data_IF_592516697835
#
_entry.id   IF_592516697835
#
_cell.length_a   1.000
_cell.length_b   1.000
_cell.length_c   1.000
_cell.angle_alpha   90.00
_cell.angle_beta   90.00
_cell.angle_gamma   90.00
#
_symmetry.space_group_name_H-M   'P 1'
#
loop_
_entity.id
_entity.type
_entity.pdbx_description
1 polymer ?
#
# COMPACT_ATOMS: atom_id res chain seq x y z
N UNK A 1 23.92 -67.97 -36.96
CA UNK A 1 23.61 -66.79 -37.63
C UNK A 1 22.49 -66.15 -37.00
N UNK A 2 22.58 -65.36 -35.96
CA UNK A 2 20.95 -64.75 -34.76
C UNK A 2 22.23 -63.93 -33.88
N UNK A 3 23.21 -63.87 -33.39
CA UNK A 3 23.54 -62.77 -32.63
C UNK A 3 24.09 -61.06 -33.09
N UNK A 4 23.98 -61.32 -34.56
CA UNK A 4 24.54 -60.13 -35.37
C UNK A 4 23.61 -59.13 -35.53
N UNK A 5 22.25 -59.46 -35.65
CA UNK A 5 20.89 -59.06 -36.33
C UNK A 5 20.39 -57.70 -35.13
N UNK A 6 20.72 -58.60 -33.48
CA UNK A 6 20.13 -57.48 -32.49
C UNK A 6 21.18 -56.69 -31.82
N UNK A 7 22.67 -56.49 -32.32
CA UNK A 7 23.39 -55.73 -31.91
C UNK A 7 23.35 -54.41 -33.12
N UNK A 8 22.42 -54.68 -34.22
CA UNK A 8 22.18 -53.53 -35.59
C UNK A 8 21.37 -52.86 -35.05
N UNK A 9 20.25 -53.59 -34.50
CA UNK A 9 19.11 -52.59 -33.64
C UNK A 9 19.06 -51.88 -32.68
N UNK A 10 19.89 -52.23 -31.70
CA UNK A 10 20.05 -51.48 -30.88
C UNK A 10 21.04 -50.29 -31.29
N UNK A 11 21.72 -50.60 -31.94
CA UNK A 11 22.63 -48.85 -31.93
C UNK A 11 22.15 -47.95 -32.96
N UNK A 12 20.74 -48.28 -33.34
CA UNK A 12 20.01 -47.50 -34.48
C UNK A 12 18.79 -46.73 -33.43
N UNK A 13 18.67 -47.36 -32.03
CA UNK A 13 17.97 -46.61 -31.36
C UNK A 13 18.92 -45.80 -30.47
N UNK A 14 19.54 -45.85 -30.63
CA UNK A 14 20.51 -44.54 -30.01
C UNK A 14 20.85 -43.44 -30.47
N UNK A 15 21.13 -43.71 -31.91
CA UNK A 15 21.15 -42.20 -32.81
C UNK A 15 19.87 -41.78 -33.03
N UNK A 16 18.83 -42.01 -33.09
CA UNK A 16 17.19 -41.36 -32.77
C UNK A 16 16.89 -40.61 -31.98
N UNK A 17 17.96 -40.55 -30.67
CA UNK A 17 17.82 -39.67 -29.59
C UNK A 17 18.39 -38.63 -29.23
N UNK A 18 19.30 -37.84 -30.07
CA UNK A 18 19.94 -36.77 -30.77
C UNK A 18 18.99 -35.72 -31.17
N UNK A 19 17.96 -35.43 -30.57
CA UNK A 19 17.53 -34.48 -31.42
C UNK A 19 18.34 -33.01 -31.22
N UNK A 20 19.07 -32.66 -31.96
CA UNK A 20 20.29 -31.44 -32.57
C UNK A 20 19.46 -30.04 -32.29
N UNK A 21 17.62 -30.07 -31.97
CA UNK A 21 17.48 -29.10 -31.99
C UNK A 21 16.68 -28.00 -30.67
N UNK A 22 16.43 -28.69 -29.89
CA UNK A 22 15.84 -28.22 -28.40
C UNK A 22 16.73 -27.36 -27.97
N UNK A 23 17.73 -27.14 -27.88
CA UNK A 23 18.40 -26.42 -26.73
C UNK A 23 19.18 -24.85 -26.91
N UNK A 24 18.36 -24.42 -28.07
CA UNK A 24 18.96 -23.30 -28.62
C UNK A 24 17.84 -22.49 -28.63
N UNK A 25 16.79 -21.69 -27.51
CA UNK A 25 16.21 -20.70 -27.51
C UNK A 25 15.26 -20.22 -25.97
N UNK A 26 15.87 -20.89 -25.35
CA UNK A 26 15.48 -20.42 -23.94
C UNK A 26 15.66 -18.68 -23.85
N UNK A 27 14.05 -17.91 -24.64
CA UNK A 27 13.84 -16.72 -25.19
C UNK A 27 14.98 -15.87 -24.20
N UNK A 28 15.64 -14.80 -25.03
CA UNK A 28 17.05 -14.21 -24.52
C UNK A 28 15.46 -13.04 -23.58
N UNK A 29 14.64 -12.98 -24.67
CA UNK A 29 13.63 -11.89 -24.65
C UNK A 29 12.86 -12.38 -23.09
N UNK A 30 13.02 -13.41 -23.00
CA UNK A 30 12.28 -14.18 -21.56
C UNK A 30 13.01 -14.01 -20.23
N UNK A 31 14.48 -14.13 -20.29
CA UNK A 31 15.21 -13.77 -19.64
C UNK A 31 15.64 -12.78 -19.14
N UNK A 32 15.83 -11.70 -19.91
CA UNK A 32 16.05 -10.46 -19.92
C UNK A 32 15.15 -9.21 -19.66
N UNK A 33 13.90 -10.08 -19.84
CA UNK A 33 12.36 -9.29 -19.10
C UNK A 33 11.75 -10.03 -17.69
N UNK A 34 12.34 -11.10 -17.57
CA UNK A 34 12.53 -11.12 -15.95
C UNK A 34 13.79 -11.18 -15.40
N UNK A 35 14.76 -10.26 -15.59
CA UNK A 35 15.76 -9.66 -15.49
C UNK A 35 16.01 -8.07 -15.13
N UNK A 36 14.82 -7.51 -16.26
CA UNK A 36 14.57 -6.09 -16.02
C UNK A 36 13.57 -6.11 -14.78
N UNK A 37 12.48 -7.21 -14.82
CA UNK A 37 11.45 -7.63 -13.83
C UNK A 37 12.07 -7.53 -12.08
N UNK A 38 13.61 -7.68 -11.98
CA UNK A 38 14.30 -8.20 -11.00
C UNK A 38 15.42 -6.98 -10.94
N UNK A 39 15.93 -6.29 -11.44
CA UNK A 39 15.96 -4.66 -11.45
C UNK A 39 15.86 -3.82 -10.09
N UNK A 40 16.25 -4.05 -8.69
CA UNK A 40 15.84 -3.29 -8.22
C UNK A 40 15.68 -1.77 -8.21
N UNK A 41 14.76 -1.20 -8.80
CA UNK A 41 14.11 0.11 -8.73
C UNK A 41 14.89 1.10 -7.58
N UNK A 42 15.24 1.76 -7.67
CA UNK A 42 15.31 2.59 -6.77
C UNK A 42 14.54 3.66 -7.15
N UNK A 43 13.38 3.20 -5.75
CA UNK A 43 12.58 4.44 -6.14
C UNK A 43 12.53 5.51 -4.70
N UNK A 44 12.65 6.65 -5.74
CA UNK A 44 12.74 8.28 -5.13
C UNK A 44 11.93 8.39 -3.76
N UNK A 45 12.15 9.07 -2.80
CA UNK A 45 11.50 9.32 -1.63
C UNK A 45 10.19 10.14 -1.98
N UNK A 46 10.30 11.06 -3.26
CA UNK A 46 8.71 11.59 -3.25
C UNK A 46 7.77 10.55 -4.46
N UNK A 47 8.48 9.76 -5.08
CA UNK A 47 7.21 8.32 -5.72
C UNK A 47 6.65 7.73 -4.14
N UNK A 48 7.59 7.60 -3.71
CA UNK A 48 6.71 6.70 -1.63
C UNK A 48 5.86 7.89 -1.74
N UNK A 49 6.60 9.09 -1.41
CA UNK A 49 5.08 9.73 -0.60
C UNK A 49 3.91 9.95 -1.43
N UNK A 50 3.97 10.15 -2.57
CA UNK A 50 3.22 10.28 -3.71
C UNK A 50 2.13 8.79 -3.69
N UNK A 51 2.78 7.69 -3.39
CA UNK A 51 2.23 6.66 -3.31
C UNK A 51 1.32 6.15 -2.22
N UNK A 52 1.80 6.80 -1.16
CA UNK A 52 1.07 7.08 0.20
C UNK A 52 0.40 7.83 0.39
N UNK A 53 -0.02 9.16 -0.34
CA UNK A 53 -1.04 9.76 -0.40
C UNK A 53 -2.18 9.69 -0.96
N UNK A 54 -1.46 8.72 -2.25
CA UNK A 54 -2.81 8.02 -3.51
C UNK A 54 -3.60 6.51 -2.59
N UNK A 55 -2.14 5.90 -1.61
CA UNK A 55 -2.98 5.20 -1.02
C UNK A 55 -4.00 5.61 0.19
N UNK A 56 -3.79 6.82 0.92
CA UNK A 56 -4.12 7.61 1.77
C UNK A 56 -5.13 8.15 1.45
N UNK A 57 -5.22 8.64 0.50
CA UNK A 57 -7.11 9.34 -0.05
C UNK A 57 -7.59 8.13 -0.33
N UNK A 58 -7.18 7.30 -0.71
CA UNK A 58 -8.38 5.83 -0.86
C UNK A 58 -8.57 5.02 -0.10
N UNK A 59 -8.30 5.17 1.29
CA UNK A 59 -8.42 4.74 2.54
C UNK A 59 -9.66 5.53 3.19
N UNK A 60 -8.85 6.78 3.06
CA UNK A 60 -9.80 8.20 3.86
C UNK A 60 -11.10 7.72 3.17
N UNK A 61 -11.34 7.86 1.75
CA UNK A 61 -12.94 7.52 1.12
C UNK A 61 -13.60 6.32 1.61
N UNK A 62 -12.69 5.22 1.55
CA UNK A 62 -13.33 4.04 1.96
C UNK A 62 -14.29 3.65 3.07
N UNK A 63 -13.12 4.58 4.24
CA UNK A 63 -13.02 4.70 5.66
C UNK A 63 -14.78 5.44 6.06
N UNK A 64 -14.64 6.50 4.75
CA UNK A 64 -15.93 7.56 5.09
C UNK A 64 -16.89 7.05 4.22
N UNK A 65 -17.05 6.11 3.21
CA UNK A 65 -18.05 5.02 2.76
C UNK A 65 -18.70 4.43 3.56
N UNK A 66 -17.61 3.38 4.25
CA UNK A 66 -17.94 2.40 5.58
C UNK A 66 -18.26 2.58 6.62
N UNK A 67 -18.35 3.83 6.64
CA UNK A 67 -18.60 5.00 8.15
C UNK A 67 -20.47 4.97 8.55
N UNK A 68 -20.93 4.35 9.11
CA UNK A 68 -22.68 4.56 8.90
C UNK A 68 -22.62 6.24 9.63
N UNK A 69 -23.84 6.60 9.54
CA UNK A 69 -24.49 7.85 9.73
C UNK A 69 -23.98 8.12 11.23
N UNK A 70 -23.33 8.79 11.66
CA UNK A 70 -22.87 8.74 13.29
C UNK A 70 -23.42 10.55 13.32
N UNK A 71 -23.60 10.86 14.21
CA UNK A 71 -24.29 12.06 14.72
C UNK A 71 -22.66 12.47 15.50
N UNK A 72 -21.34 11.99 15.23
CA UNK A 72 -20.00 12.68 15.78
C UNK A 72 -19.37 12.82 14.56
N UNK A 73 -18.39 14.04 15.13
CA UNK A 73 -17.21 13.72 14.24
C UNK A 73 -16.17 12.90 13.77
N UNK A 74 -16.36 11.76 14.54
CA UNK A 74 -15.64 10.95 14.50
C UNK A 74 -16.57 9.82 14.08
N UNK A 75 -16.49 8.80 12.57
CA UNK A 75 -18.05 7.98 12.43
C UNK A 75 -17.07 6.73 13.18
N UNK A 76 -17.91 5.73 13.67
CA UNK A 76 -17.88 4.93 13.89
C UNK A 76 -17.88 3.08 12.72
N UNK A 77 -16.46 3.17 12.82
CA UNK A 77 -16.20 1.94 11.52
C UNK A 77 -16.80 0.44 12.09
N UNK A 78 -17.57 0.10 11.33
CA UNK A 78 -17.36 -1.94 11.61
C UNK A 78 -16.72 -2.35 11.72
N UNK A 79 -16.75 -3.67 12.76
CA UNK A 79 -15.88 -4.16 13.37
C UNK A 79 -14.38 -5.12 11.88
N UNK A 80 -15.92 -5.28 10.85
CA UNK A 80 -15.24 -6.21 8.97
C UNK A 80 -14.18 -5.22 9.09
N UNK A 81 -14.82 -3.52 9.16
CA UNK A 81 -13.65 -3.21 8.55
C UNK A 81 -12.41 -2.29 9.20
N UNK A 82 -12.28 -2.80 10.54
CA UNK A 82 -11.53 -2.74 11.84
C UNK A 82 -10.32 -4.24 11.60
N UNK A 83 -11.11 -5.33 11.39
CA UNK A 83 -10.30 -6.39 11.37
C UNK A 83 -9.06 -6.57 9.78
N UNK A 84 -10.02 -5.92 9.08
CA UNK A 84 -9.16 -5.87 7.99
C UNK A 84 -8.36 -4.73 7.50
N UNK A 85 -8.18 -3.96 8.38
CA UNK A 85 -6.73 -2.55 8.26
C UNK A 85 -6.31 -3.50 9.43
N UNK A 86 -6.53 -3.75 10.29
CA UNK A 86 -5.59 -4.55 11.62
C UNK A 86 -4.94 -5.67 10.62
N UNK A 87 -5.29 -6.58 9.96
CA UNK A 87 -4.82 -7.58 8.96
C UNK A 87 -3.51 -7.25 8.33
N UNK A 88 -4.06 -5.83 7.47
CA UNK A 88 -3.15 -5.37 6.41
C UNK A 88 -2.12 -3.97 7.66
N UNK A 89 -2.30 -4.81 8.87
CA UNK A 89 -1.42 -3.76 9.76
C UNK A 89 -1.57 -2.24 9.44
N UNK A 90 -2.30 -1.75 9.34
CA UNK A 90 -2.92 -0.01 9.15
C UNK A 90 -3.50 0.10 10.11
N UNK A 91 -2.57 1.49 10.64
CA UNK A 91 -3.41 1.64 12.35
C UNK A 91 -4.63 3.26 11.31
N UNK A 92 -6.15 3.05 12.22
CA UNK A 92 -6.46 4.37 11.47
C UNK A 92 -6.60 4.72 13.03
N UNK A 93 -7.11 5.97 13.44
CA UNK A 93 -7.79 6.74 14.52
C UNK A 93 -8.21 7.99 13.87
N UNK A 94 -9.07 8.46 14.67
CA UNK A 94 -10.28 9.78 14.26
C UNK A 94 -9.71 10.63 15.21
N UNK A 95 -9.52 11.98 14.91
CA UNK A 95 -8.75 12.67 16.03
C UNK A 95 -9.55 14.12 15.78
N UNK A 96 -10.31 14.48 16.87
CA UNK A 96 -11.64 15.68 16.91
C UNK A 96 -10.60 16.70 16.82
N UNK A 97 -11.18 18.14 16.05
CA UNK A 97 -10.17 19.16 16.14
C UNK A 97 -11.15 19.98 17.10
N UNK A 98 -12.28 19.65 17.57
CA UNK A 98 -12.87 20.53 18.88
C UNK A 98 -12.33 19.88 20.48
N UNK A 99 -11.43 18.56 20.44
CA UNK A 99 -10.98 18.41 21.20
C UNK A 99 -9.52 18.36 21.93
N UNK A 100 -8.87 18.40 23.15
CA UNK A 100 -7.55 18.82 23.57
C UNK A 100 -7.04 16.92 22.86
N UNK A 101 -5.94 17.09 22.35
CA UNK A 101 -5.20 15.67 21.93
C UNK A 101 -5.19 14.61 23.25
N UNK A 102 -5.31 13.69 22.49
CA UNK A 102 -5.44 12.86 23.97
C UNK A 102 -4.16 12.43 24.37
N UNK A 103 -3.78 11.70 25.53
CA UNK A 103 -2.14 11.76 26.65
C UNK A 103 -1.40 10.47 25.33
N UNK A 104 -2.34 9.56 24.62
CA UNK A 104 -1.90 8.69 23.52
C UNK A 104 -1.25 8.85 22.38
N UNK A 105 -1.05 9.66 21.92
CA UNK A 105 -1.20 10.02 20.57
C UNK A 105 0.88 10.19 20.65
N UNK A 106 1.40 9.79 18.94
CA UNK A 106 2.49 9.99 19.37
C UNK A 106 2.88 11.57 19.06
N UNK A 107 4.15 11.96 19.63
CA UNK A 107 4.54 13.12 19.36
C UNK A 107 4.33 14.32 18.04
N UNK A 108 4.71 13.46 16.83
CA UNK A 108 4.38 13.74 15.41
C UNK A 108 2.66 14.27 15.33
N UNK A 109 1.75 13.23 15.87
CA UNK A 109 0.44 12.98 16.03
C UNK A 109 0.31 14.40 16.07
N UNK A 110 0.45 14.72 17.57
CA UNK A 110 0.29 15.49 18.24
C UNK A 110 0.24 17.17 17.65
N UNK A 111 2.06 17.24 17.00
CA UNK A 111 2.01 18.25 16.34
C UNK A 111 1.42 18.80 15.29
N UNK A 112 0.99 17.68 14.25
CA UNK A 112 0.02 17.63 13.10
C UNK A 112 -1.55 17.84 13.71
N UNK A 113 -1.73 17.48 14.97
CA UNK A 113 -3.45 17.98 14.87
C UNK A 113 -3.17 18.98 15.33
N UNK A 114 -1.99 19.16 16.65
CA UNK A 114 -2.39 21.15 16.56
C UNK A 114 -2.04 22.13 15.30
N UNK A 115 -1.13 21.74 14.15
CA UNK A 115 -1.68 22.31 13.04
C UNK A 115 -2.93 22.19 12.27
N UNK A 116 -3.58 21.04 12.29
CA UNK A 116 -4.72 21.60 11.73
C UNK A 116 -6.23 21.69 12.68
N UNK A 117 -5.68 22.24 14.31
CA UNK A 117 -7.08 22.37 15.04
C UNK A 117 -6.39 24.05 14.86
N UNK A 118 -5.38 24.35 14.70
CA UNK A 118 -5.11 26.23 14.30
C UNK A 118 -5.39 26.51 12.93
N UNK A 119 -5.45 25.79 11.98
CA UNK A 119 -6.09 25.74 10.48
C UNK A 119 -7.36 25.98 10.53
N UNK A 120 -7.99 25.00 11.72
CA UNK A 120 -9.47 24.86 11.62
C UNK A 120 -9.62 26.22 12.42
N UNK A 121 -9.46 26.60 13.76
CA UNK A 121 -9.95 27.97 13.98
C UNK A 121 -9.63 29.04 13.34
N UNK A 122 -8.64 29.16 12.51
CA UNK A 122 -8.38 30.24 11.78
C UNK A 122 -9.51 29.99 10.82
N UNK A 123 -10.40 29.37 10.40
CA UNK A 123 -10.98 29.31 9.27
C UNK A 123 -10.00 29.13 7.76
N UNK A 124 -9.17 28.50 7.96
CA UNK A 124 -8.25 27.85 7.20
C UNK A 124 -8.50 26.26 6.06
N UNK A 125 -8.64 26.59 4.84
CA UNK A 125 -8.50 25.02 4.45
C UNK A 125 -7.82 23.93 4.47
N UNK A 126 -8.61 22.48 5.71
CA UNK A 126 -7.63 21.39 5.53
C UNK A 126 -7.45 20.62 4.23
N UNK A 127 -6.31 20.39 4.04
CA UNK A 127 -6.00 19.61 2.76
C UNK A 127 -4.86 18.63 3.64
N UNK A 128 -5.39 17.17 3.31
CA UNK A 128 -4.41 16.23 3.38
C UNK A 128 -3.23 15.94 3.50
N UNK A 129 -2.28 15.82 4.45
CA UNK A 129 -1.20 15.55 4.34
C UNK A 129 -0.13 14.62 4.81
N UNK A 130 0.67 14.27 4.20
CA UNK A 130 1.90 12.95 4.37
C UNK A 130 3.32 13.71 5.28
N UNK A 131 3.22 12.74 6.18
CA UNK A 131 4.89 12.96 7.38
C UNK A 131 5.61 11.63 7.02
N UNK A 132 6.43 11.44 7.07
CA UNK A 132 7.38 10.58 7.42
C UNK A 132 7.44 10.41 8.90
N UNK A 133 7.16 9.15 9.17
CA UNK A 133 7.59 8.57 10.79
C UNK A 133 8.58 7.88 10.64
N UNK A 134 9.74 7.84 10.77
CA UNK A 134 11.14 7.50 10.47
C UNK A 134 11.70 7.37 9.22
N UNK A 135 11.77 5.63 9.15
CA UNK A 135 12.12 5.28 8.22
C UNK A 135 11.39 4.27 7.58
N UNK A 136 10.35 3.44 8.71
CA UNK A 136 9.57 2.48 8.71
C UNK A 136 8.03 2.38 8.21
N UNK A 137 7.56 4.14 8.77
CA UNK A 137 6.43 4.41 8.04
C UNK A 137 5.84 5.44 7.71
N UNK A 138 4.73 5.78 7.55
CA UNK A 138 4.28 7.31 7.00
C UNK A 138 2.97 7.61 7.99
N UNK A 139 2.59 8.94 8.35
CA UNK A 139 1.73 9.50 8.79
C UNK A 139 0.68 10.34 7.50
N UNK A 140 -0.31 10.02 7.21
CA UNK A 140 -0.93 10.30 6.57
C UNK A 140 -2.29 10.69 7.25
N UNK A 141 -2.91 12.50 7.10
CA UNK A 141 -3.91 13.00 7.36
C UNK A 141 -4.35 13.17 6.45
N UNK A 142 -6.16 13.55 7.10
CA UNK A 142 -6.90 13.99 5.65
C UNK A 142 -8.04 14.35 6.81
N UNK A 143 -8.97 15.42 6.06
CA UNK A 143 -10.46 15.79 7.49
C UNK A 143 -11.03 14.40 7.02
N UNK A 144 -12.34 14.65 7.44
CA UNK A 144 -12.75 13.76 7.95
C UNK A 144 -14.22 14.17 7.10
N UNK A 145 -14.74 13.85 5.73
CA UNK A 145 -16.02 14.85 5.46
C UNK A 145 -16.97 14.79 6.11
N UNK A 146 -17.61 15.93 6.24
CA UNK A 146 -18.77 16.15 7.27
C UNK A 146 -20.04 15.44 6.61
N UNK A 147 -20.77 14.79 6.99
CA UNK A 147 -22.09 14.64 6.71
C UNK A 147 -23.05 15.90 7.65
N UNK A 148 -23.80 16.43 7.00
CA UNK A 148 -24.24 16.92 5.56
C UNK A 148 -22.73 17.24 5.44
N UNK A 149 -22.32 17.16 3.89
CA UNK A 149 -20.81 17.92 3.22
C UNK A 149 -20.78 19.63 3.16
N UNK A 150 -21.53 20.32 3.81
CA UNK A 150 -21.89 21.54 3.46
C UNK A 150 -21.15 22.50 4.79
N UNK A 151 -21.06 21.29 5.92
CA UNK A 151 -20.59 21.79 7.59
C UNK A 151 -18.90 22.37 6.89
N UNK A 152 -17.94 22.67 8.45
CA UNK A 152 -16.99 22.63 8.42
C UNK A 152 -16.33 21.28 9.19
N UNK A 153 -15.07 20.35 9.01
CA UNK A 153 -15.14 19.48 9.58
C UNK A 153 -14.36 19.59 10.56
N UNK A 154 -14.96 18.34 11.12
CA UNK A 154 -14.61 19.01 12.99
C UNK A 154 -13.71 17.53 13.55
N UNK A 155 -13.18 16.50 12.24
CA UNK A 155 -11.85 15.94 12.76
C UNK A 155 -11.19 15.46 11.45
N UNK A 156 -10.17 15.09 11.79
CA UNK A 156 -9.77 14.31 10.94
C UNK A 156 -9.16 12.81 10.82
N UNK A 157 -9.14 12.42 10.19
CA UNK A 157 -8.13 11.04 9.79
C UNK A 157 -6.71 10.89 9.91
N UNK A 158 -6.37 9.69 11.69
CA UNK A 158 -4.66 9.43 10.98
C UNK A 158 -4.80 8.33 10.85
N UNK A 159 -4.04 8.23 9.94
CA UNK A 159 -3.81 6.44 8.92
C UNK A 159 -1.84 6.44 8.97
N UNK A 160 -1.82 5.56 9.49
CA UNK A 160 -0.18 5.25 9.98
C UNK A 160 0.24 4.17 9.08
N UNK A 161 0.43 4.04 7.58
CA UNK A 161 1.09 3.15 6.01
C UNK A 161 2.43 2.46 6.48
N UNK A 162 2.66 1.50 6.85
CA UNK A 162 4.16 0.82 6.60
C UNK A 162 4.57 1.59 5.13
N UNK A 163 5.76 1.52 5.15
CA UNK A 163 6.30 1.97 3.99
C UNK A 163 6.63 0.98 2.98
N UNK A 164 7.06 -0.27 3.76
CA UNK A 164 7.06 -1.98 2.99
C UNK A 164 5.91 -1.99 2.31
N UNK A 165 4.59 -1.96 2.77
CA UNK A 165 3.57 -1.94 2.35
C UNK A 165 2.97 -1.21 1.19
N UNK A 166 3.25 0.18 1.28
CA UNK A 166 3.23 1.45 0.22
C UNK A 166 4.23 0.47 -1.13
N UNK A 167 5.50 0.44 -1.14
CA UNK A 167 6.23 -0.02 -2.11
C UNK A 167 5.92 -1.25 -2.21
N UNK A 168 5.26 -2.38 -1.65
CA UNK A 168 5.07 -3.83 -2.29
C UNK A 168 3.24 -3.29 -3.46
N UNK A 169 2.67 -2.01 -3.08
CA UNK A 169 1.52 -1.78 -3.74
C UNK A 169 1.80 -1.13 -5.17
N UNK A 170 3.51 -0.67 -4.81
CA UNK A 170 3.75 0.45 -6.41
C UNK A 170 4.11 -0.47 -7.39
#
# INVERSE_FOLDING_TARGET
MSSCKSILILVFCILAACDPGSQGRLDKETFEAEQRRREPRRLKEGEITEAVRQQGNALAERLQRQAGESPGCCPVLSQSLQDSLSQQQIRVSCLRLDAPPSTELEQQERELLDAYQYSWEQGQPLEPNVQPLGKEAFLYTAPVSPMPAAEKPCAIWSIRLLRRQVIQHM
#
